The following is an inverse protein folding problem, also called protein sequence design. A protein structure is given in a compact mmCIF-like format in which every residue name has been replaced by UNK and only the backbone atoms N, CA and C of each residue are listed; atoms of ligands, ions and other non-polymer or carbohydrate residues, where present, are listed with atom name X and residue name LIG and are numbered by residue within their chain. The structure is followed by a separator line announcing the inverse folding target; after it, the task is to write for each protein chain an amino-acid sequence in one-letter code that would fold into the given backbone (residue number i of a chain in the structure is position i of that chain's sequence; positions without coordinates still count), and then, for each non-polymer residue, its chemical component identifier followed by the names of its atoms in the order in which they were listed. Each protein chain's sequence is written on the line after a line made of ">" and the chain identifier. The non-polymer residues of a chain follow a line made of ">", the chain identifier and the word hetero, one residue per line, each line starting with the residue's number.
data_IF_763252240759
#
_entry.id   IF_763252240759
#
_cell.length_a   1.000
_cell.length_b   1.000
_cell.length_c   1.000
_cell.angle_alpha   90.00
_cell.angle_beta   90.00
_cell.angle_gamma   90.00
#
_symmetry.space_group_name_H-M   'P 1'
#
loop_
_entity.id
_entity.type
_entity.pdbx_description
1 polymer ?
#
# COMPACT_ATOMS: atom_id res chain seq x y z
N UNK A 1 15.10 7.97 -8.95
CA UNK A 1 13.72 9.01 -8.24
C UNK A 1 14.70 9.51 -6.95
N UNK A 2 14.48 10.93 -7.02
CA UNK A 2 15.32 11.70 -5.96
C UNK A 2 14.63 11.34 -4.37
N UNK A 3 14.83 11.76 -3.25
CA UNK A 3 14.62 11.54 -1.89
C UNK A 3 13.34 11.72 -1.87
N UNK A 4 12.81 13.67 -2.26
CA UNK A 4 12.26 14.23 -2.18
C UNK A 4 11.03 13.70 -3.00
N UNK A 5 11.22 13.08 -4.66
CA UNK A 5 10.05 12.78 -5.17
C UNK A 5 9.72 11.25 -4.49
N UNK A 6 10.43 10.86 -3.79
CA UNK A 6 10.32 9.11 -3.07
C UNK A 6 9.14 9.37 -2.30
N UNK A 7 9.57 10.59 -0.88
CA UNK A 7 8.60 10.83 -0.04
C UNK A 7 7.56 10.97 -0.66
N UNK A 8 7.92 12.11 -1.43
CA UNK A 8 5.88 12.56 -1.60
C UNK A 8 5.00 11.57 -2.47
N UNK A 9 5.54 10.49 -3.29
CA UNK A 9 4.90 9.62 -3.89
C UNK A 9 4.75 8.11 -2.66
N UNK A 10 5.55 8.49 -1.96
CA UNK A 10 5.18 7.34 -0.24
C UNK A 10 4.26 8.05 0.53
N UNK A 11 3.92 9.17 0.26
CA UNK A 11 2.66 9.82 1.19
C UNK A 11 1.62 9.93 0.31
N UNK A 12 1.91 9.70 -0.48
CA UNK A 12 0.51 9.56 -1.85
C UNK A 12 0.17 8.02 -1.60
N UNK A 13 1.31 6.83 -1.26
CA UNK A 13 0.93 6.01 -1.23
C UNK A 13 0.31 5.10 -0.10
N UNK A 14 0.70 6.19 1.33
CA UNK A 14 0.16 6.24 2.49
C UNK A 14 -1.04 6.50 2.54
N UNK A 15 -1.08 7.16 1.76
CA UNK A 15 -3.32 8.08 1.86
C UNK A 15 -3.75 7.06 0.98
N UNK A 16 -3.70 7.01 -0.19
CA UNK A 16 -4.19 5.80 -0.88
C UNK A 16 -4.90 4.06 0.42
N UNK A 17 -3.32 3.86 0.75
CA UNK A 17 -3.90 2.46 1.73
C UNK A 17 -4.98 2.91 2.87
N UNK A 18 -4.52 4.33 3.67
CA UNK A 18 -5.87 4.52 4.46
C UNK A 18 -6.89 4.41 3.85
N UNK A 19 -7.42 5.06 2.90
CA UNK A 19 -8.41 5.28 2.37
C UNK A 19 -9.30 3.88 1.80
N UNK A 20 -8.41 3.07 1.35
CA UNK A 20 -8.74 1.10 1.17
C UNK A 20 -8.74 0.62 2.51
N UNK A 21 -8.20 0.74 3.37
CA UNK A 21 -8.21 0.81 4.77
C UNK A 21 -9.74 1.10 5.39
N UNK A 22 -9.90 2.39 4.97
CA UNK A 22 -11.35 3.14 5.56
C UNK A 22 -12.37 2.22 5.02
N UNK A 23 -12.64 2.14 3.75
CA UNK A 23 -13.59 1.22 2.93
C UNK A 23 -13.85 -0.48 2.99
N UNK A 24 -12.79 -0.86 3.69
CA UNK A 24 -12.66 -2.15 4.39
C UNK A 24 -13.35 -2.53 5.64
N UNK A 25 -12.93 -1.05 6.27
CA UNK A 25 -13.52 -0.90 8.12
C UNK A 25 -14.99 -1.22 7.44
N UNK A 26 -15.96 -0.44 6.05
CA UNK A 26 -17.09 -0.64 6.10
C UNK A 26 -17.89 -1.35 5.04
N UNK A 27 -16.88 -2.61 5.07
CA UNK A 27 -17.34 -3.54 4.51
C UNK A 27 -17.13 -3.68 3.02
N UNK A 28 -16.39 -2.59 2.03
CA UNK A 28 -16.05 -2.77 1.08
C UNK A 28 -15.09 -2.48 0.50
N UNK A 29 -14.87 -3.54 -0.69
CA UNK A 29 -13.37 -3.25 -1.35
C UNK A 29 -13.34 -2.27 -2.26
N UNK A 30 -12.57 -1.82 -2.51
CA UNK A 30 -12.52 -0.40 -3.37
C UNK A 30 -11.32 -0.86 -4.48
N UNK A 31 -11.76 -1.67 -5.95
CA UNK A 31 -10.97 -2.06 -6.50
C UNK A 31 -10.06 -0.64 -7.38
N UNK A 32 -10.52 0.57 -7.31
CA UNK A 32 -10.23 1.73 -8.29
C UNK A 32 -8.96 2.11 -6.97
N UNK A 33 -9.07 1.97 -5.68
CA UNK A 33 -7.91 2.23 -4.88
C UNK A 33 -6.86 1.44 -4.96
N UNK A 34 -7.37 -0.13 -4.88
CA UNK A 34 -6.16 -1.20 -5.64
C UNK A 34 -5.51 -1.08 -6.59
N UNK A 35 -6.42 -0.36 -7.64
CA UNK A 35 -5.43 -0.09 -9.05
C UNK A 35 -4.60 0.75 -8.73
N UNK A 36 -4.86 1.95 -8.13
CA UNK A 36 -4.26 3.29 -7.84
C UNK A 36 -2.78 2.80 -7.25
N UNK A 37 -3.09 1.80 -6.03
CA UNK A 37 -2.17 1.44 -5.28
C UNK A 37 -0.45 0.99 -6.16
N UNK A 38 -1.27 -0.20 -7.48
CA UNK A 38 -0.40 -0.80 -8.16
C UNK A 38 0.09 -0.31 -9.01
N UNK A 39 -0.49 1.36 -9.76
CA UNK A 39 0.04 2.36 -10.53
C UNK A 39 0.87 3.26 -9.88
N UNK A 40 0.81 3.29 -8.58
CA UNK A 40 2.11 4.06 -7.75
C UNK A 40 3.18 2.64 -7.28
N UNK A 41 3.05 1.79 -7.60
CA UNK A 41 4.19 0.69 -7.34
C UNK A 41 4.76 0.78 -8.36
N UNK A 42 4.18 0.38 -10.02
CA UNK A 42 5.18 0.40 -11.24
C UNK A 42 5.68 1.84 -11.74
N UNK A 43 4.81 2.93 -10.89
CA UNK A 43 6.09 4.32 -11.53
C UNK A 43 7.04 4.80 -11.10
N UNK A 44 7.95 4.01 -10.07
CA UNK A 44 8.78 4.39 -9.47
C UNK A 44 9.84 3.69 -7.96
N UNK A 45 8.37 3.10 -7.50
CA UNK A 45 8.07 2.64 -6.12
C UNK A 45 8.95 1.39 -6.06
N UNK A 46 7.93 0.71 -6.45
CA UNK A 46 8.39 -0.72 -6.79
C UNK A 46 10.44 -1.34 -7.65
N UNK A 47 11.12 -0.32 -8.19
CA UNK A 47 11.82 -0.32 -8.37
C UNK A 47 12.90 0.57 -7.83
N UNK A 48 12.23 0.76 -6.91
CA UNK A 48 13.79 1.83 -6.00
C UNK A 48 13.82 0.84 -4.69
N UNK A 49 15.49 0.31 -4.58
CA UNK A 49 15.77 -0.86 -3.70
C UNK A 49 15.47 -0.43 -2.10
N UNK A 50 15.38 0.97 -2.14
CA UNK A 50 15.02 1.24 -0.52
C UNK A 50 13.35 0.95 -0.20
N UNK A 51 12.66 0.43 -1.71
CA UNK A 51 11.13 0.04 -0.96
C UNK A 51 10.56 -1.74 -1.52
N UNK A 52 11.74 -2.15 -1.24
CA UNK A 52 12.46 -3.61 -1.79
C UNK A 52 10.74 -4.29 -0.36
N UNK A 53 10.76 -4.25 0.47
CA UNK A 53 9.80 -4.45 1.48
C UNK A 53 8.32 -3.97 1.00
N UNK A 54 8.10 -2.94 0.51
CA UNK A 54 6.52 -2.41 0.23
C UNK A 54 6.33 -3.03 -1.07
N UNK A 55 6.67 -3.90 -1.73
CA UNK A 55 6.69 -4.69 -3.04
C UNK A 55 6.17 -5.90 -2.13
N UNK A 56 6.63 -6.86 -1.31
CA UNK A 56 6.13 -7.89 -0.64
C UNK A 56 4.77 -7.31 0.41
N UNK A 57 4.65 -6.49 0.74
CA UNK A 57 3.42 -5.87 1.26
C UNK A 57 2.13 -5.81 0.56
N UNK A 58 2.67 -4.95 -0.49
CA UNK A 58 1.26 -4.77 -1.80
C UNK A 58 1.24 -5.90 -2.17
N UNK A 59 2.15 -7.14 -2.74
CA UNK A 59 2.04 -8.38 -3.04
C UNK A 59 1.33 -9.08 -1.71
N UNK A 60 1.20 -8.79 -0.97
CA UNK A 60 0.48 -9.58 0.28
C UNK A 60 -1.00 -9.10 0.16
N UNK A 61 -1.03 -7.96 -0.13
CA UNK A 61 -2.52 -6.71 -0.14
C UNK A 61 -3.54 -7.85 -1.29
N UNK A 62 -2.33 -7.77 -2.46
CA UNK A 62 -3.17 -8.10 -3.89
C UNK A 62 -3.69 -9.80 -3.75
N UNK A 63 -3.18 -10.50 -3.46
CA UNK A 63 -3.16 -11.56 -2.64
C UNK A 63 -4.66 -11.95 -1.95
N UNK A 64 -5.15 -10.71 -1.06
CA UNK A 64 -6.12 -11.46 -0.17
C UNK A 64 -7.60 -10.54 -0.81
N UNK A 65 -6.96 -9.44 -1.95
CA UNK A 65 -7.99 -8.65 -2.70
C UNK A 65 -8.63 -9.78 -3.56
N UNK A 66 -7.85 -10.95 -4.29
CA UNK A 66 -7.86 -11.33 -5.59
C UNK A 66 -8.77 -12.64 -5.03
N UNK A 67 -9.02 -13.15 -3.89
CA UNK A 67 -10.42 -13.72 -3.30
C UNK A 67 -11.25 -13.29 -1.97
N UNK A 68 -12.12 -12.52 -3.12
CA UNK A 68 -12.67 -11.24 -2.04
C UNK A 68 -13.63 -11.94 -1.10
N UNK A 69 -13.20 -12.52 -0.13
CA UNK A 69 -14.55 -13.24 0.81
C UNK A 69 -14.74 -12.15 2.10
N UNK A 70 -15.66 -12.14 2.55
CA UNK A 70 -16.13 -11.20 3.53
C UNK A 70 -15.14 -11.31 5.19
N UNK A 71 -14.98 -13.09 4.89
CA UNK A 71 -14.06 -13.19 6.21
C UNK A 71 -12.73 -12.97 5.86
N UNK A 72 -12.42 -12.23 4.83
CA UNK A 72 -10.79 -11.95 4.36
C UNK A 72 -10.61 -10.16 4.80
N UNK A 73 -11.66 -9.47 5.24
CA UNK A 73 -11.59 -8.09 5.02
C UNK A 73 -10.92 -7.83 6.16
N UNK A 74 -10.73 -8.76 7.02
CA UNK A 74 -9.69 -8.33 8.69
C UNK A 74 -7.91 -8.77 8.09
N UNK A 75 -8.14 -9.71 7.45
CA UNK A 75 -7.05 -10.05 6.98
C UNK A 75 -6.14 -8.97 6.04
N UNK A 76 -6.67 -8.53 5.10
CA UNK A 76 -6.59 -7.43 3.95
C UNK A 76 -6.51 -5.84 4.93
N UNK A 77 -7.52 -5.69 6.11
CA UNK A 77 -7.16 -4.57 6.85
C UNK A 77 -5.87 -4.50 7.28
N UNK A 78 -5.38 -5.78 7.91
CA UNK A 78 -3.95 -5.67 8.35
C UNK A 78 -2.85 -5.47 8.04
N UNK A 79 -3.22 -6.10 6.45
CA UNK A 79 -2.06 -5.78 5.05
C UNK A 79 -2.04 -4.41 4.90
N UNK A 80 -3.28 -3.77 5.12
CA UNK A 80 -3.22 -2.02 4.64
C UNK A 80 -2.21 -1.51 6.08
N UNK A 81 -2.57 -2.20 7.70
CA UNK A 81 -1.50 -1.96 8.49
C UNK A 81 -0.13 -1.75 8.19
N UNK A 82 0.44 -2.97 8.15
CA UNK A 82 1.43 -3.36 7.80
C UNK A 82 2.03 -2.50 6.72
N UNK A 83 1.74 -2.97 5.63
CA UNK A 83 1.92 -1.11 4.32
C UNK A 83 2.17 -0.01 5.04
N UNK A 84 1.22 0.68 5.32
CA UNK A 84 1.64 2.03 6.09
C UNK A 84 2.99 1.76 7.33
N UNK A 85 2.70 0.81 8.06
CA UNK A 85 4.22 1.12 8.84
C UNK A 85 5.44 1.21 7.60
N UNK A 86 5.57 0.23 6.89
CA UNK A 86 6.62 0.19 6.17
C UNK A 86 7.18 1.07 5.31
N UNK A 87 5.73 2.12 5.22
CA UNK A 87 5.70 3.24 4.50
C UNK A 87 6.78 4.42 5.67
N UNK A 88 6.10 4.50 6.80
CA UNK A 88 6.68 5.29 7.60
C UNK A 88 8.52 5.12 7.71
N UNK A 89 8.14 3.85 7.62
CA UNK A 89 9.81 3.34 8.24
C UNK A 89 10.90 3.78 7.01
N UNK A 90 10.17 3.61 5.68
CA UNK A 90 11.13 4.18 4.83
C UNK A 90 11.26 5.50 4.40
N UNK A 91 10.06 6.27 4.75
CA UNK A 91 9.87 7.85 4.65
C UNK A 91 10.97 8.23 5.80
N UNK A 92 11.01 7.41 6.96
CA UNK A 92 11.71 7.86 8.51
C UNK A 92 13.45 7.19 8.06
N UNK A 93 14.02 6.66 7.24
CA UNK A 93 15.02 6.68 6.71
C UNK A 93 15.48 7.58 5.44
N UNK A 94 14.73 8.42 5.10
CA UNK A 94 14.83 9.23 3.88
C UNK A 94 15.35 10.75 4.27
N UNK A 95 14.44 10.85 6.19
CA UNK A 95 15.12 12.26 6.47
C UNK A 95 15.86 12.24 7.03
#
# INVERSE_FOLDING_TARGET
>A
MTDTELIRDLRILQRTTLMLQTELRHGHVDSGLIDAIDRMMERGIATDERCAELRDAVDALRENTLTPREELHGDTIRACEALKDRIDAVIGQLM
#
